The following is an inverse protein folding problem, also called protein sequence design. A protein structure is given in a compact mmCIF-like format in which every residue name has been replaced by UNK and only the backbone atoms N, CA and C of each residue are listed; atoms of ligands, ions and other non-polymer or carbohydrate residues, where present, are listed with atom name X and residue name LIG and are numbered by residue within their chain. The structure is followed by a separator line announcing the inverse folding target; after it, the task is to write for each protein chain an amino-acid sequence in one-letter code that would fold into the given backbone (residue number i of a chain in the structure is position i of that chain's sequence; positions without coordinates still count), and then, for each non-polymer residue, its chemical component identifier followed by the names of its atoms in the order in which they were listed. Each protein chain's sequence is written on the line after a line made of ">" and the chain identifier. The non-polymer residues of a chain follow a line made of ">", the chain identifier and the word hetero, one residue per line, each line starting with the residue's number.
data_IF_092759242818
#
_entry.id   IF_092759242818
#
_cell.length_a   1.000
_cell.length_b   1.000
_cell.length_c   1.000
_cell.angle_alpha   90.00
_cell.angle_beta   90.00
_cell.angle_gamma   90.00
#
_symmetry.space_group_name_H-M   'P 1'
#
loop_
_entity.id
_entity.type
_entity.pdbx_description
1 polymer ?
#
# COMPACT_ATOMS: atom_id res chain seq x y z
N UNK A 1 5.91 16.36 26.39
CA UNK A 1 6.58 16.56 25.80
C UNK A 1 7.19 15.55 25.15
N UNK A 2 7.77 14.57 25.50
CA UNK A 2 8.59 13.84 25.03
C UNK A 2 7.85 12.65 23.97
N UNK A 3 6.78 12.38 24.55
CA UNK A 3 5.20 11.52 24.40
C UNK A 3 4.82 11.84 23.01
N UNK A 4 4.78 12.97 22.38
CA UNK A 4 4.11 13.17 21.37
C UNK A 4 5.48 13.57 20.41
N UNK A 5 6.87 13.95 20.61
CA UNK A 5 7.57 13.46 19.66
C UNK A 5 7.78 12.54 19.37
N UNK A 6 7.87 11.06 19.75
CA UNK A 6 8.12 9.47 19.90
C UNK A 6 6.85 9.03 19.31
N UNK A 7 5.54 9.90 18.97
CA UNK A 7 4.66 8.67 18.80
C UNK A 7 4.47 9.58 17.33
N UNK A 8 4.64 10.84 16.80
CA UNK A 8 5.08 11.44 15.83
C UNK A 8 6.13 11.02 14.79
N UNK A 9 7.27 10.79 15.12
CA UNK A 9 8.62 9.78 14.82
C UNK A 9 8.28 8.45 14.74
N UNK A 10 7.20 7.38 15.41
CA UNK A 10 6.91 6.59 14.94
C UNK A 10 6.02 6.64 13.52
N UNK A 11 4.83 7.15 13.90
CA UNK A 11 4.41 7.25 12.76
C UNK A 11 4.85 7.82 11.26
N UNK A 12 6.32 8.65 11.52
CA UNK A 12 6.44 8.97 10.19
C UNK A 12 7.24 7.67 9.60
N UNK A 13 8.04 7.24 10.25
CA UNK A 13 8.55 6.17 10.22
C UNK A 13 7.21 4.81 9.28
N UNK A 14 6.60 4.24 10.14
CA UNK A 14 5.03 3.92 9.81
C UNK A 14 4.79 3.94 7.98
N UNK A 15 4.60 5.55 8.00
CA UNK A 15 4.01 5.84 6.45
C UNK A 15 5.50 5.62 5.60
N UNK A 16 6.42 5.88 5.49
CA UNK A 16 7.86 5.54 4.63
C UNK A 16 8.14 4.28 4.53
N UNK A 17 7.90 3.32 5.60
CA UNK A 17 8.03 1.85 5.79
C UNK A 17 6.99 1.41 4.73
N UNK A 18 5.81 1.88 4.55
CA UNK A 18 4.17 1.27 4.27
C UNK A 18 4.19 1.95 2.31
N UNK A 19 4.94 3.31 2.06
CA UNK A 19 5.45 3.62 0.89
C UNK A 19 6.64 3.06 0.31
N UNK A 20 7.80 2.52 1.02
CA UNK A 20 8.60 2.13 0.24
C UNK A 20 8.25 0.56 0.23
N UNK A 21 7.70 -0.51 0.73
CA UNK A 21 6.85 -1.75 0.67
C UNK A 21 6.22 -1.62 -0.89
N UNK A 22 4.84 -0.80 -0.31
CA UNK A 22 4.28 -0.27 -1.84
C UNK A 22 4.86 -0.43 -3.05
N UNK A 23 5.96 0.92 -3.49
CA UNK A 23 6.53 1.22 -4.32
C UNK A 23 7.48 -0.55 -4.89
N UNK A 24 8.51 -0.92 -3.83
CA UNK A 24 8.93 -2.25 -3.63
C UNK A 24 7.68 -3.42 -4.49
N UNK A 25 6.66 -3.57 -3.80
CA UNK A 25 5.47 -4.29 -4.60
C UNK A 25 5.24 -4.03 -5.78
N UNK A 26 5.28 -3.03 -6.33
CA UNK A 26 5.27 -2.72 -8.09
C UNK A 26 6.43 -3.20 -8.71
N UNK A 27 7.68 -3.39 -8.09
CA UNK A 27 8.87 -3.56 -8.62
C UNK A 27 8.93 -5.21 -8.64
N UNK A 28 8.44 -5.90 -7.12
CA UNK A 28 8.53 -7.70 -7.63
C UNK A 28 7.17 -7.99 -8.37
N UNK A 29 6.04 -7.60 -8.63
CA UNK A 29 4.89 -7.81 -9.34
C UNK A 29 5.17 -7.36 -10.94
N UNK A 30 5.88 -6.77 -11.23
CA UNK A 30 6.40 -6.53 -13.15
C UNK A 30 7.12 -7.16 -12.74
N UNK A 31 8.20 -7.59 -12.28
CA UNK A 31 9.13 -9.13 -12.60
C UNK A 31 8.58 -10.18 -12.16
N UNK A 32 8.11 -11.03 -11.77
CA UNK A 32 7.43 -11.77 -11.40
C UNK A 32 6.65 -12.47 -12.54
N UNK A 33 5.70 -10.97 -13.32
CA UNK A 33 5.14 -11.54 -14.73
C UNK A 33 5.97 -11.04 -15.70
N UNK A 34 7.62 -11.48 -15.86
CA UNK A 34 7.98 -11.31 -16.50
C UNK A 34 7.87 -9.64 -17.87
N UNK A 35 7.54 -8.83 -17.34
CA UNK A 35 7.19 -7.72 -18.12
C UNK A 35 7.87 -7.13 -18.51
N UNK A 36 8.29 -6.86 -20.03
CA UNK A 36 9.29 -6.10 -20.09
C UNK A 36 9.43 -4.31 -19.71
N UNK A 37 10.09 -3.95 -18.63
CA UNK A 37 10.28 -2.67 -17.76
C UNK A 37 11.48 -1.63 -18.42
N UNK A 38 10.99 -0.85 -19.00
CA UNK A 38 11.92 0.79 -19.82
C UNK A 38 12.75 1.12 -18.30
N UNK A 39 12.07 1.51 -17.33
CA UNK A 39 12.37 2.82 -16.37
C UNK A 39 11.79 2.15 -15.06
N UNK A 40 12.43 2.08 -13.62
CA UNK A 40 11.87 2.23 -12.17
C UNK A 40 12.49 2.96 -12.03
N UNK A 41 11.43 3.98 -11.41
CA UNK A 41 12.08 5.29 -10.45
C UNK A 41 11.55 5.51 -8.68
N UNK A 42 12.48 5.88 -8.37
CA UNK A 42 11.73 6.75 -6.91
C UNK A 42 12.12 8.01 -6.92
N UNK A 43 10.81 8.50 -6.69
CA UNK A 43 10.73 10.42 -6.81
C UNK A 43 10.44 10.88 -5.52
N UNK A 44 11.68 11.15 -4.78
CA UNK A 44 11.12 11.53 -3.20
C UNK A 44 10.78 12.97 -3.15
N UNK A 45 10.14 13.76 -3.14
CA UNK A 45 9.91 15.29 -2.85
C UNK A 45 9.46 15.07 -1.20
N UNK A 46 10.73 15.81 -0.83
CA UNK A 46 10.78 16.34 0.30
C UNK A 46 10.16 17.78 0.97
N UNK A 47 9.20 18.47 -0.14
CA UNK A 47 8.67 19.40 0.15
C UNK A 47 6.93 19.06 0.35
N UNK A 48 6.93 17.99 -0.49
CA UNK A 48 5.25 17.17 -0.17
C UNK A 48 5.20 16.15 0.65
N UNK A 49 6.76 15.83 1.05
CA UNK A 49 6.56 14.82 2.24
C UNK A 49 5.56 13.49 1.48
N UNK A 50 5.91 13.52 0.15
CA UNK A 50 5.89 12.21 -1.29
C UNK A 50 6.51 11.54 -1.00
N UNK A 51 6.79 10.18 -1.41
CA UNK A 51 7.30 9.06 -2.07
C UNK A 51 6.42 8.80 -3.24
N UNK A 52 6.74 9.38 -4.36
CA UNK A 52 6.37 8.21 -5.59
C UNK A 52 7.12 7.23 -6.22
N UNK A 53 6.58 6.53 -6.35
CA UNK A 53 7.49 5.80 -7.34
C UNK A 53 6.40 5.12 -8.49
N UNK A 54 7.16 4.24 -9.46
CA UNK A 54 6.73 4.28 -11.01
C UNK A 54 7.71 3.07 -11.23
N UNK A 55 6.54 2.09 -11.87
CA UNK A 55 7.32 1.18 -12.72
C UNK A 55 6.68 1.51 -14.46
N UNK A 56 8.21 2.28 -15.25
CA UNK A 56 7.14 2.81 -16.45
C UNK A 56 7.46 0.67 -17.17
N UNK A 57 6.16 0.82 -17.51
CA UNK A 57 6.68 -0.51 -18.65
C UNK A 57 7.03 -0.34 -20.32
N UNK A 58 7.76 -1.22 -20.86
CA UNK A 58 8.26 -0.90 -22.25
C UNK A 58 6.91 -1.44 -23.09
N UNK A 59 5.79 -0.21 -23.05
CA UNK A 59 4.80 -0.57 -24.74
C UNK A 59 5.17 -1.05 -25.82
N UNK A 60 6.16 -0.87 -26.06
CA UNK A 60 6.72 -1.87 -27.55
C UNK A 60 7.34 -2.92 -27.82
N UNK A 61 7.13 -3.85 -26.26
CA UNK A 61 7.31 -4.89 -26.35
C UNK A 61 6.57 -5.88 -25.51
N UNK A 62 4.78 -4.84 -25.72
CA UNK A 62 3.58 -5.33 -24.61
C UNK A 62 2.70 -5.78 -25.28
N UNK A 63 2.14 -6.98 -25.30
CA UNK A 63 0.80 -7.34 -26.21
C UNK A 63 -0.44 -6.67 -25.25
N UNK A 64 -1.44 -6.47 -25.61
CA UNK A 64 -2.81 -5.91 -24.55
C UNK A 64 -3.38 -6.66 -23.45
N UNK A 65 -2.90 -8.12 -24.05
CA UNK A 65 -3.30 -9.05 -22.47
C UNK A 65 -2.41 -8.74 -21.24
N UNK A 66 -0.86 -8.89 -22.00
CA UNK A 66 0.00 -8.35 -20.88
C UNK A 66 0.04 -7.30 -19.88
N UNK A 67 -0.52 -6.36 -20.64
CA UNK A 67 -0.86 -4.51 -20.08
C UNK A 67 -2.03 -4.54 -18.81
N UNK A 68 -3.01 -6.05 -19.65
CA UNK A 68 -4.38 -5.54 -18.72
C UNK A 68 -3.66 -6.65 -17.02
N UNK A 69 -2.72 -7.62 -17.51
CA UNK A 69 -1.99 -8.43 -16.55
C UNK A 69 -1.24 -7.57 -15.56
N UNK A 70 -0.79 -6.53 -16.35
CA UNK A 70 0.38 -5.69 -15.18
C UNK A 70 -0.65 -4.61 -14.44
N UNK A 71 -1.71 -4.51 -14.66
CA UNK A 71 -2.82 -3.69 -14.27
C UNK A 71 -2.97 -4.16 -13.43
N UNK A 72 -3.76 -5.86 -13.31
CA UNK A 72 -4.24 -6.28 -11.87
C UNK A 72 -3.22 -6.40 -11.29
N UNK A 73 -1.77 -7.01 -11.37
CA UNK A 73 -0.87 -7.45 -10.82
C UNK A 73 -0.19 -5.75 -10.04
N UNK A 74 0.07 -5.07 -10.23
CA UNK A 74 0.19 -3.53 -10.03
C UNK A 74 -0.83 -2.91 -8.71
N UNK A 75 -2.08 -3.43 -9.02
CA UNK A 75 -3.21 -3.05 -8.26
C UNK A 75 -3.27 -4.27 -7.11
N UNK A 76 -2.78 -5.60 -7.06
CA UNK A 76 -2.96 -7.14 -6.18
C UNK A 76 -1.59 -6.46 -5.30
N UNK A 77 -0.57 -5.82 -6.07
CA UNK A 77 0.86 -5.70 -5.46
C UNK A 77 0.61 -4.02 -4.66
N UNK A 78 -0.33 -3.15 -4.86
CA UNK A 78 -0.53 -1.82 -4.20
C UNK A 78 -0.70 -1.93 -2.66
N UNK A 79 -0.62 -0.86 -2.47
CA UNK A 79 -0.82 -0.37 -1.49
C UNK A 79 -1.85 -1.48 -0.44
N UNK A 80 -2.66 -1.29 -1.19
CA UNK A 80 -3.70 -2.50 0.13
C UNK A 80 -2.90 -3.67 0.67
N UNK A 81 -2.08 -4.16 -0.50
CA UNK A 81 -1.80 -5.62 0.38
C UNK A 81 -0.41 -5.19 1.41
N UNK A 82 1.05 -4.61 0.49
CA UNK A 82 1.58 -3.77 1.99
C UNK A 82 1.34 -3.50 3.16
N UNK A 83 -0.43 -2.53 3.00
CA UNK A 83 -0.65 -2.30 4.26
C UNK A 83 -1.02 -3.28 5.30
N UNK A 84 -1.68 -4.37 4.43
CA UNK A 84 -2.15 -5.51 5.01
C UNK A 84 -0.74 -6.51 5.87
N UNK A 85 0.19 -6.85 5.08
CA UNK A 85 1.33 -7.14 5.80
C UNK A 85 2.07 -6.70 6.55
N UNK A 86 1.93 -5.04 6.51
CA UNK A 86 2.45 -4.52 7.72
C UNK A 86 1.55 -4.33 8.88
N UNK A 87 0.72 -4.37 8.86
CA UNK A 87 -0.49 -4.52 9.99
C UNK A 87 -0.18 -6.13 10.49
N UNK A 88 -0.25 -6.86 9.71
CA UNK A 88 0.67 -8.42 10.35
C UNK A 88 1.53 -8.17 10.55
N UNK A 89 2.77 -7.87 10.56
CA UNK A 89 3.71 -7.35 11.42
C UNK A 89 3.48 -6.87 12.66
N UNK A 90 2.63 -5.95 12.68
CA UNK A 90 2.88 -5.22 13.91
C UNK A 90 1.85 -5.62 15.10
N UNK A 91 0.88 -6.51 14.36
CA UNK A 91 -0.34 -6.69 15.26
C UNK A 91 0.24 -7.39 16.46
N UNK A 92 1.20 -7.98 16.64
CA UNK A 92 1.65 -8.44 17.94
C UNK A 92 1.97 -7.24 18.97
N UNK A 93 2.49 -6.30 18.69
CA UNK A 93 3.00 -5.21 19.46
C UNK A 93 1.70 -4.01 19.64
N UNK A 94 0.64 -4.16 18.70
CA UNK A 94 -0.33 -3.54 18.57
C UNK A 94 -1.45 -4.27 18.03
N UNK A 95 -2.34 -4.97 18.69
CA UNK A 95 -3.23 -5.91 18.48
C UNK A 95 -4.50 -5.06 17.38
N UNK A 96 -4.80 -3.93 18.13
CA UNK A 96 -6.24 -2.69 17.48
C UNK A 96 -5.90 -2.57 16.27
N UNK A 97 -4.60 -1.73 16.14
CA UNK A 97 -3.53 -1.42 14.90
C UNK A 97 -3.36 -2.12 13.98
N UNK A 98 -2.85 -3.09 14.05
CA UNK A 98 -2.03 -4.42 12.99
C UNK A 98 -3.31 -4.57 12.61
N UNK A 99 -4.45 -5.15 13.18
CA UNK A 99 -5.82 -5.90 13.10
C UNK A 99 -6.61 -4.74 12.20
N UNK A 100 -6.48 -3.53 12.27
CA UNK A 100 -7.13 -2.69 11.66
C UNK A 100 -6.08 -2.34 10.33
N UNK A 101 -5.38 -2.39 10.08
CA UNK A 101 -4.64 -1.90 9.26
C UNK A 101 -4.52 -3.57 7.71
N UNK A 102 -4.47 -4.46 9.00
CA UNK A 102 -5.22 -5.84 8.16
C UNK A 102 -6.23 -5.66 6.69
N UNK A 103 -7.34 -5.38 7.72
CA UNK A 103 -8.59 -5.21 7.25
C UNK A 103 -8.49 -4.14 6.27
N UNK A 104 -8.11 -3.01 7.08
CA UNK A 104 -8.20 -1.94 5.52
C UNK A 104 -7.53 -2.25 3.98
N UNK A 105 -6.19 -2.27 4.55
CA UNK A 105 -5.14 -3.16 3.18
C UNK A 105 -6.03 -4.02 2.75
N UNK A 106 -6.60 -5.24 3.01
CA UNK A 106 -7.43 -5.89 2.24
C UNK A 106 -8.42 -5.72 1.61
N UNK A 107 -9.35 -4.71 1.88
CA UNK A 107 -10.41 -4.45 1.49
C UNK A 107 -9.65 -3.19 0.27
N UNK A 108 -9.02 -1.80 0.82
CA UNK A 108 -8.54 -1.31 -0.57
C UNK A 108 -7.93 -1.99 -1.72
N UNK A 109 -7.22 -2.75 -1.20
CA UNK A 109 -6.83 -4.00 -2.47
C UNK A 109 -7.73 -4.27 -3.41
N UNK A 110 -8.83 -4.63 -2.93
CA UNK A 110 -10.33 -4.95 -3.38
C UNK A 110 -10.38 -3.78 -4.24
N UNK A 111 -10.83 -2.78 -3.53
CA UNK A 111 -11.61 -1.30 -4.33
C UNK A 111 -10.82 -1.27 -5.53
N UNK A 112 -9.06 -0.72 -5.32
CA UNK A 112 -8.99 -1.06 -6.83
C UNK A 112 -8.69 -1.76 -7.48
N UNK A 113 -8.89 -3.09 -7.64
CA UNK A 113 -9.03 -4.73 -8.42
C UNK A 113 -10.22 -4.01 -9.50
N UNK A 114 -11.48 -3.68 -8.41
CA UNK A 114 -12.64 -2.79 -8.99
C UNK A 114 -12.55 -1.75 -9.63
N UNK A 115 -11.71 -1.41 -9.90
CA UNK A 115 -11.74 0.22 -9.97
C UNK A 115 -12.22 1.39 -9.99
N UNK A 116 -13.13 1.23 -8.23
CA UNK A 116 -13.78 2.28 -7.53
C UNK A 116 -13.41 3.10 -6.93
N UNK A 117 -13.37 4.65 -7.05
CA UNK A 117 -12.86 5.61 -6.88
C UNK A 117 -12.50 5.59 -5.20
N UNK A 118 -11.69 5.74 -4.92
CA UNK A 118 -11.01 5.13 -3.20
C UNK A 118 -10.92 6.07 -2.10
N UNK A 119 -11.22 7.58 -2.83
CA UNK A 119 -10.94 8.66 -2.16
C UNK A 119 -11.83 8.32 -0.81
N UNK A 120 -12.90 9.17 -1.14
CA UNK A 120 -13.93 8.79 -0.15
C UNK A 120 -14.49 7.38 0.85
N UNK A 121 -14.08 6.24 0.23
CA UNK A 121 -14.20 5.09 0.51
C UNK A 121 -13.40 4.14 1.35
N UNK A 122 -12.01 4.97 1.21
CA UNK A 122 -10.70 4.53 2.02
C UNK A 122 -11.10 5.40 3.72
N UNK A 123 -11.23 6.66 3.51
CA UNK A 123 -11.56 7.18 5.10
C UNK A 123 -12.39 5.94 5.89
N UNK A 124 -13.55 5.68 5.04
CA UNK A 124 -14.85 5.17 5.87
C UNK A 124 -14.72 3.60 6.01
N UNK A 125 -13.37 3.12 5.21
CA UNK A 125 -12.88 1.61 5.35
C UNK A 125 -12.11 1.96 6.68
N UNK A 126 -11.33 2.86 6.77
CA UNK A 126 -10.19 2.82 7.80
C UNK A 126 -10.77 2.66 9.28
N UNK A 127 -11.97 3.78 9.66
CA UNK A 127 -12.77 3.92 10.41
C UNK A 127 -13.68 2.58 10.73
N UNK A 128 -14.61 1.53 9.75
CA UNK A 128 -14.88 0.22 9.99
C UNK A 128 -13.97 -0.65 10.53
N UNK A 129 -12.70 -0.96 10.03
CA UNK A 129 -11.63 -1.55 10.61
C UNK A 129 -11.10 -1.38 11.89
N UNK A 130 -10.81 0.16 12.08
CA UNK A 130 -10.80 0.46 13.29
C UNK A 130 -11.87 0.10 15.00
N UNK A 131 -12.83 0.16 14.52
CA UNK A 131 -14.38 -0.32 14.77
C UNK A 131 -14.14 -1.49 14.87
N UNK A 132 -14.36 -2.54 14.01
CA UNK A 132 -14.14 -4.27 14.07
C UNK A 132 -12.69 -4.32 15.02
N UNK A 133 -11.85 -4.04 15.25
CA UNK A 133 -10.00 -4.21 15.60
C UNK A 133 -10.62 -4.01 17.22
N UNK A 134 -11.24 -2.84 17.37
CA UNK A 134 -11.89 -2.66 18.97
C UNK A 134 -12.89 -3.39 19.61
N UNK A 135 -13.55 -3.56 18.76
CA UNK A 135 -14.65 -5.00 19.39
C UNK A 135 -14.10 -6.20 19.98
N UNK A 136 -12.79 -6.81 18.40
CA UNK A 136 -12.11 -7.51 19.30
C UNK A 136 -11.23 -7.48 20.15
N UNK A 137 -10.47 -6.68 20.20
CA UNK A 137 -9.44 -6.49 21.47
C UNK A 137 -9.36 -5.01 22.59
N UNK A 138 -10.54 -4.61 23.04
CA UNK A 138 -11.06 -3.66 23.76
C UNK A 138 -12.14 -3.72 24.53
#
# INVERSE_FOLDING_TARGET
>A
MRDIVSVIWYFLILIFGILVVHELGHVVAVSLLGIPVKLVYFDFDLNELSIGGGVVPDFSKMDCGEYCGLKVALILFSGGLATALFGYAIRNYHPIVGTALIGFGLSVGLLEVYGLNTSDITFWTLVFWLFVAYLLYG
#
